data_IF_977183256070
#
_entry.id   IF_977183256070
#
_cell.length_a   1.000
_cell.length_b   1.000
_cell.length_c   1.000
_cell.angle_alpha   90.00
_cell.angle_beta   90.00
_cell.angle_gamma   90.00
#
_symmetry.space_group_name_H-M   'P 1'
#
loop_
_entity.id
_entity.type
_entity.pdbx_description
1 polymer ?
#
# COMPACT_ATOMS: atom_id res chain seq x y z
N UNK A 1 7.13 -5.12 3.22
CA UNK A 1 6.60 -4.31 2.64
C UNK A 1 5.83 -3.49 3.61
N UNK A 2 6.02 -2.05 3.54
CA UNK A 2 5.70 -1.47 4.72
C UNK A 2 4.67 -0.02 3.91
N UNK A 3 3.70 0.09 5.04
CA UNK A 3 2.56 1.44 5.04
C UNK A 3 3.29 2.44 5.39
N UNK A 4 3.78 3.53 5.01
CA UNK A 4 3.97 4.62 5.38
C UNK A 4 2.81 5.50 5.19
N UNK A 5 2.10 5.90 6.45
CA UNK A 5 0.69 6.42 7.05
C UNK A 5 0.56 8.01 5.98
N UNK A 6 1.56 8.74 6.34
CA UNK A 6 2.07 10.22 5.97
C UNK A 6 1.94 9.86 5.04
N UNK A 7 2.65 9.71 4.24
CA UNK A 7 3.45 10.02 2.92
C UNK A 7 2.72 8.98 1.97
N UNK A 8 1.12 8.69 2.21
CA UNK A 8 0.10 7.93 1.46
C UNK A 8 0.59 6.82 0.23
N UNK A 9 1.87 6.03 1.38
CA UNK A 9 2.29 5.27 0.12
C UNK A 9 2.87 3.38 0.94
N UNK A 10 2.90 3.14 0.31
CA UNK A 10 3.91 1.54 0.13
C UNK A 10 5.13 1.46 -0.01
N UNK A 11 6.12 0.92 0.77
CA UNK A 11 7.54 1.14 0.51
C UNK A 11 8.00 -0.31 0.71
N UNK A 12 8.14 -0.79 -0.51
CA UNK A 12 9.04 -1.99 -0.78
C UNK A 12 10.58 -2.28 -0.56
N UNK A 13 11.12 -3.28 0.70
CA UNK A 13 12.45 -2.88 0.90
C UNK A 13 12.92 -4.53 0.73
N UNK A 14 14.04 -4.58 -0.03
CA UNK A 14 14.69 -5.90 0.53
C UNK A 14 15.19 -6.84 1.70
N UNK A 15 15.60 -7.46 1.63
CA UNK A 15 15.83 -8.63 2.59
C UNK A 15 16.86 -7.62 3.56
N UNK A 16 17.97 -7.39 2.80
CA UNK A 16 18.96 -6.33 3.40
C UNK A 16 18.06 -5.11 4.15
N UNK A 17 17.14 -4.33 4.01
CA UNK A 17 16.61 -3.52 4.40
C UNK A 17 16.99 -2.11 3.10
N UNK A 18 17.45 -2.37 2.05
CA UNK A 18 17.33 -1.65 1.07
C UNK A 18 16.09 -0.75 0.40
N UNK A 19 15.77 0.27 0.36
CA UNK A 19 14.81 0.65 -0.43
C UNK A 19 14.32 0.56 -2.08
N UNK A 20 14.24 -0.15 -2.22
CA UNK A 20 13.50 -1.13 -3.96
C UNK A 20 12.43 -0.16 -4.51
N UNK A 21 11.65 0.20 -4.16
CA UNK A 21 10.05 0.84 -4.41
C UNK A 21 9.35 2.14 -3.63
N UNK A 22 8.34 2.42 -4.12
CA UNK A 22 7.24 3.18 -3.53
C UNK A 22 6.35 3.23 -4.17
N UNK A 23 5.16 2.44 -3.87
CA UNK A 23 3.95 2.67 -4.57
C UNK A 23 2.82 3.36 -4.09
N UNK A 24 2.30 4.13 -4.84
CA UNK A 24 1.26 5.29 -4.84
C UNK A 24 1.43 6.66 -4.30
N UNK A 25 0.48 7.28 -4.02
CA UNK A 25 0.68 8.28 -3.73
C UNK A 25 -0.79 9.10 -3.16
N UNK A 26 -1.21 10.17 -2.24
CA UNK A 26 -2.22 10.33 -2.09
C UNK A 26 -3.51 10.61 -3.26
N UNK A 27 -4.58 9.84 -2.91
CA UNK A 27 -5.68 9.67 -4.23
C UNK A 27 -6.43 8.87 -3.81
N UNK A 28 -7.28 8.71 -5.25
CA UNK A 28 -9.04 7.47 -4.90
C UNK A 28 -8.55 6.50 -6.43
N UNK A 29 -7.51 7.07 -7.01
CA UNK A 29 -7.84 6.51 -8.36
C UNK A 29 -6.63 4.64 -8.02
N UNK A 30 -6.70 4.12 -8.64
CA UNK A 30 -5.97 2.35 -8.53
C UNK A 30 -4.18 2.55 -8.67
N UNK A 31 -3.67 2.08 -7.14
CA UNK A 31 -3.00 2.46 -6.55
C UNK A 31 -3.11 3.91 -6.18
N UNK A 32 -3.27 5.03 -5.89
CA UNK A 32 -2.98 5.68 -5.08
C UNK A 32 -4.24 5.64 -3.41
N UNK A 33 -3.49 5.87 -2.38
CA UNK A 33 -4.20 5.79 -1.07
C UNK A 33 -4.12 6.84 -0.04
N UNK A 34 -5.29 7.06 0.68
CA UNK A 34 -5.58 7.41 1.97
C UNK A 34 -4.84 7.48 3.18
N UNK A 35 -4.03 7.50 3.43
CA UNK A 35 -3.64 7.05 4.55
C UNK A 35 -3.90 5.31 4.73
N UNK A 36 -2.47 4.78 4.16
CA UNK A 36 -2.72 3.02 3.86
C UNK A 36 -2.37 2.71 5.75
N UNK A 37 -2.96 2.14 5.77
CA UNK A 37 -3.05 1.29 7.23
C UNK A 37 -2.05 -0.25 7.55
N UNK A 38 -2.82 -1.00 6.33
CA UNK A 38 -2.69 -2.58 6.38
C UNK A 38 -2.24 -3.17 5.13
N UNK A 39 -1.07 -3.90 5.32
CA UNK A 39 -1.17 -4.47 4.11
C UNK A 39 -0.41 -5.87 4.05
N UNK A 40 -1.28 -6.65 2.83
CA UNK A 40 -0.99 -8.50 2.80
C UNK A 40 -0.91 -9.01 1.67
N UNK A 41 0.25 -10.26 1.50
CA UNK A 41 -0.51 -10.86 0.03
C UNK A 41 -1.00 -11.88 0.45
N UNK A 42 -1.70 -12.02 -0.15
CA UNK A 42 -2.47 -12.99 -0.42
C UNK A 42 -2.07 -14.68 -0.96
N UNK A 43 -2.63 -16.20 -0.80
CA UNK A 43 -2.05 -17.03 -1.67
C UNK A 43 -1.75 -17.34 -2.82
N UNK A 44 -2.66 -16.51 -3.58
CA UNK A 44 -2.43 -16.23 -5.06
C UNK A 44 -1.51 -15.05 -5.33
N UNK A 45 -0.84 -14.67 -4.60
CA UNK A 45 0.51 -13.20 -4.75
C UNK A 45 -0.43 -11.94 -5.07
N UNK A 46 -1.37 -12.00 -4.74
CA UNK A 46 -2.66 -10.54 -5.05
C UNK A 46 -1.87 -9.52 -3.41
N UNK A 47 -2.10 -8.28 -4.02
CA UNK A 47 -1.47 -7.11 -2.67
C UNK A 47 -3.10 -6.79 -2.54
N UNK A 48 -3.09 -6.68 -1.21
CA UNK A 48 -4.06 -6.45 -0.37
C UNK A 48 -3.40 -5.40 0.64
N UNK A 49 -4.50 -4.00 0.18
CA UNK A 49 -4.34 -2.66 0.91
C UNK A 49 -5.66 -2.24 1.46
N UNK A 50 -5.29 -1.85 2.79
CA UNK A 50 -6.37 -0.87 3.36
C UNK A 50 -6.05 0.02 3.71
N UNK A 51 -6.82 1.16 3.59
CA UNK A 51 -6.41 2.38 3.54
C UNK A 51 -8.10 3.36 3.86
N UNK A 52 -7.73 4.55 4.28
CA UNK A 52 -8.77 5.59 4.63
C UNK A 52 -9.51 6.32 3.71
N UNK A 53 -9.80 5.71 2.49
CA UNK A 53 -10.41 5.82 1.40
C UNK A 53 -11.73 6.28 1.83
N UNK A 54 -12.38 7.02 1.28
CA UNK A 54 -14.00 7.47 1.43
C UNK A 54 -14.90 6.73 1.12
N UNK A 55 -14.65 5.63 0.33
CA UNK A 55 -15.66 4.13 -0.12
C UNK A 55 -15.10 2.83 1.63
N UNK A 56 -14.09 3.24 2.53
CA UNK A 56 -13.68 2.03 3.18
C UNK A 56 -13.92 0.89 2.35
N UNK A 57 -12.82 0.92 1.16
CA UNK A 57 -12.79 -0.25 0.59
C UNK A 57 -10.91 -0.54 0.68
N UNK A 58 -10.75 -2.20 0.41
CA UNK A 58 -9.59 -2.52 0.24
C UNK A 58 -9.62 -2.55 -1.19
N UNK A 59 -8.44 -1.93 -1.63
CA UNK A 59 -7.70 -2.07 -3.17
C UNK A 59 -7.37 -3.78 -3.05
N UNK A 60 -7.43 -4.41 -4.39
CA UNK A 60 -6.67 -5.72 -4.81
C UNK A 60 -5.51 -5.59 -5.85
N UNK A 61 -4.71 -5.71 -6.04
CA UNK A 61 -3.27 -5.45 -7.16
C UNK A 61 -3.10 -7.11 -7.53
#
# INVERSE_FOLDING_TARGET
LITDYDVHCLCVFSHEGELIHKIGKEGQERGEFFHPRGVCINQEGRLLVSSDNPNHAIQIF
#
